data_IF_752502395136
#
_entry.id   IF_752502395136
#
_cell.length_a   1.000
_cell.length_b   1.000
_cell.length_c   1.000
_cell.angle_alpha   90.00
_cell.angle_beta   90.00
_cell.angle_gamma   90.00
#
_symmetry.space_group_name_H-M   'P 1'
#
loop_
_entity.id
_entity.type
_entity.pdbx_description
1 polymer ?
#
# COMPACT_ATOMS: atom_id res chain seq x y z
N UNK A 1 -16.67 29.40 -27.55
CA UNK A 1 -17.14 28.56 -26.22
C UNK A 1 -16.69 26.74 -26.13
N UNK A 2 -15.41 26.94 -26.66
CA UNK A 2 -14.42 25.47 -26.58
C UNK A 2 -13.62 25.79 -25.42
N UNK A 3 -13.14 27.33 -24.98
CA UNK A 3 -11.70 27.31 -23.94
C UNK A 3 -12.40 26.69 -23.02
N UNK A 4 -13.44 26.62 -22.30
CA UNK A 4 -13.59 26.27 -21.04
C UNK A 4 -13.57 25.05 -20.68
N UNK A 5 -13.58 23.55 -21.88
CA UNK A 5 -13.72 22.46 -21.51
C UNK A 5 -12.08 21.97 -21.21
N UNK A 6 -11.14 22.64 -21.87
CA UNK A 6 -9.87 22.11 -21.73
C UNK A 6 -9.52 22.59 -20.65
N UNK A 7 -9.44 23.49 -20.37
CA UNK A 7 -9.13 24.43 -18.79
C UNK A 7 -9.69 23.09 -17.18
N UNK A 8 -11.12 22.97 -17.39
CA UNK A 8 -11.86 22.51 -16.44
C UNK A 8 -11.37 20.95 -16.54
N UNK A 9 -10.76 20.17 -17.39
CA UNK A 9 -10.09 18.89 -17.63
C UNK A 9 -8.90 18.63 -17.31
N UNK A 10 -7.71 19.54 -17.11
CA UNK A 10 -6.88 20.02 -16.32
C UNK A 10 -6.47 20.48 -15.15
N UNK A 11 -8.00 20.98 -14.60
CA UNK A 11 -7.88 21.68 -13.37
C UNK A 11 -7.76 20.24 -12.27
N UNK A 12 -9.07 19.34 -13.07
CA UNK A 12 -9.79 18.24 -12.56
C UNK A 12 -8.39 17.10 -12.16
N UNK A 13 -7.21 17.10 -13.54
CA UNK A 13 -6.16 16.11 -14.09
C UNK A 13 -5.46 16.49 -12.46
N UNK A 14 -5.01 17.94 -12.23
CA UNK A 14 -4.29 18.67 -11.49
C UNK A 14 -4.77 17.76 -9.44
N UNK A 15 -5.95 18.55 -9.26
CA UNK A 15 -6.58 18.28 -8.26
C UNK A 15 -6.38 16.98 -7.77
N UNK A 16 -6.71 16.10 -8.82
CA UNK A 16 -6.50 14.65 -8.78
C UNK A 16 -5.15 13.67 -8.01
N UNK A 17 -4.28 14.67 -9.20
CA UNK A 17 -2.86 13.96 -8.82
C UNK A 17 -2.12 14.48 -7.55
N UNK A 18 -2.34 15.81 -7.19
CA UNK A 18 -2.35 16.41 -5.96
C UNK A 18 -3.12 15.59 -5.08
N UNK A 19 -3.92 15.32 -4.58
CA UNK A 19 -4.79 14.50 -3.51
C UNK A 19 -3.63 12.93 -3.47
N UNK A 20 -3.56 12.28 -4.39
CA UNK A 20 -2.91 11.24 -4.78
C UNK A 20 -1.09 10.68 -4.00
N UNK A 21 -0.14 12.30 -4.59
CA UNK A 21 0.56 12.69 -4.27
C UNK A 21 0.82 12.85 -2.70
N UNK A 22 -0.47 13.61 -2.05
CA UNK A 22 -0.49 13.86 -0.34
C UNK A 22 -0.33 12.62 0.23
N UNK A 23 -1.65 11.83 -0.13
CA UNK A 23 -1.49 10.20 0.54
C UNK A 23 -0.45 9.61 0.40
N UNK A 24 0.29 9.42 -0.50
CA UNK A 24 1.53 9.15 -0.75
C UNK A 24 2.91 9.58 0.12
N UNK A 25 2.80 11.00 0.58
CA UNK A 25 3.67 11.57 1.18
C UNK A 25 3.50 11.09 2.73
N UNK A 26 2.15 11.25 2.82
CA UNK A 26 1.66 10.79 3.97
C UNK A 26 1.59 9.50 4.80
N UNK A 27 1.73 8.30 3.78
CA UNK A 27 1.97 7.11 3.85
C UNK A 27 3.06 7.05 4.11
N UNK A 28 3.86 7.55 3.65
CA UNK A 28 5.69 7.71 3.77
C UNK A 28 6.36 8.09 4.95
N UNK A 29 5.72 9.22 5.41
CA UNK A 29 5.96 9.64 6.61
C UNK A 29 5.43 9.22 7.77
N UNK A 30 4.25 8.60 7.85
CA UNK A 30 3.89 7.92 8.68
C UNK A 30 4.20 6.83 9.28
N UNK A 31 5.02 5.86 7.64
CA UNK A 31 5.46 4.20 7.78
C UNK A 31 6.93 4.81 8.43
N UNK A 32 7.48 5.76 8.11
CA UNK A 32 8.60 6.40 8.48
C UNK A 32 8.95 6.73 10.12
N UNK A 33 7.96 6.87 10.70
CA UNK A 33 7.65 7.68 12.14
C UNK A 33 7.22 6.25 13.05
N UNK A 34 6.29 5.29 12.33
CA UNK A 34 6.23 4.18 13.03
C UNK A 34 7.61 3.09 12.94
N UNK A 35 7.80 2.95 11.79
CA UNK A 35 9.19 2.29 11.93
C UNK A 35 10.40 2.69 12.72
N UNK A 36 10.54 3.55 13.16
CA UNK A 36 11.21 4.15 14.15
C UNK A 36 10.81 4.66 15.46
N UNK A 37 9.43 3.86 15.34
CA UNK A 37 8.96 4.05 17.33
C UNK A 37 8.91 5.20 17.74
N UNK A 38 8.05 5.93 16.87
CA UNK A 38 7.69 7.44 17.29
C UNK A 38 8.73 8.60 17.50
N UNK A 39 10.42 7.75 17.66
CA UNK A 39 11.20 8.12 17.78
C UNK A 39 11.75 9.44 16.00
N UNK A 40 11.41 10.50 16.82
CA UNK A 40 12.33 11.73 15.53
C UNK A 40 13.11 11.96 15.01
N UNK A 41 14.56 11.45 15.82
CA UNK A 41 15.87 11.42 15.56
C UNK A 41 15.81 10.38 14.54
N UNK A 42 15.31 9.15 15.15
CA UNK A 42 15.38 7.59 14.23
C UNK A 42 15.04 7.95 12.42
N UNK A 43 13.69 8.84 12.83
CA UNK A 43 13.05 8.90 11.65
C UNK A 43 14.01 9.65 10.37
N UNK A 44 14.09 11.05 11.12
CA UNK A 44 14.93 12.04 10.65
C UNK A 44 16.17 11.26 9.51
N UNK A 45 16.91 9.84 10.41
CA UNK A 45 18.04 9.45 9.86
C UNK A 45 18.00 8.49 8.76
N UNK A 46 16.58 7.69 8.88
CA UNK A 46 16.24 6.94 7.99
C UNK A 46 15.66 7.48 6.36
N UNK A 47 15.04 8.84 6.93
CA UNK A 47 14.57 9.89 5.60
C UNK A 47 15.83 10.47 5.04
N UNK A 48 16.55 10.66 5.52
CA UNK A 48 18.06 11.21 5.07
C UNK A 48 18.76 10.34 3.87
N UNK A 49 18.66 9.01 4.54
CA UNK A 49 19.12 7.91 3.39
C UNK A 49 17.96 7.18 3.00
N UNK A 50 16.72 7.97 2.39
CA UNK A 50 15.29 7.55 1.47
C UNK A 50 15.38 8.28 0.54
N UNK A 51 15.36 7.29 -0.49
CA UNK A 51 15.22 8.46 -1.70
C UNK A 51 14.06 8.48 -2.60
N UNK A 52 13.51 9.66 -3.12
CA UNK A 52 12.23 9.51 -3.87
C UNK A 52 11.53 8.02 -4.10
N UNK A 53 13.01 7.64 -5.24
CA UNK A 53 12.53 6.46 -5.77
C UNK A 53 12.21 5.23 -4.34
N UNK A 54 13.00 5.36 -3.31
CA UNK A 54 12.97 4.09 -2.54
C UNK A 54 10.89 4.22 -2.01
N UNK A 55 10.58 5.34 -2.08
CA UNK A 55 9.18 5.33 -1.67
C UNK A 55 7.99 4.28 -2.35
N UNK A 56 8.21 3.97 -3.46
CA UNK A 56 7.16 2.73 -4.02
C UNK A 56 7.73 1.47 -3.48
N UNK A 57 9.16 1.52 -3.20
CA UNK A 57 9.48 -0.04 -2.48
C UNK A 57 8.91 0.42 -1.24
N UNK A 58 8.91 1.40 -0.27
CA UNK A 58 8.55 1.39 0.77
C UNK A 58 6.88 1.05 1.17
N UNK A 59 6.13 1.23 -0.25
CA UNK A 59 4.72 0.99 -0.06
C UNK A 59 4.60 -0.40 -0.27
N UNK A 60 5.35 -0.85 -1.66
CA UNK A 60 5.11 -2.46 -2.01
C UNK A 60 5.40 -3.46 -0.46
N UNK A 61 6.91 -2.98 -0.63
CA UNK A 61 7.22 -3.76 0.79
C UNK A 61 6.48 -3.48 1.91
N UNK A 62 5.62 -2.58 2.23
CA UNK A 62 4.63 -2.70 3.86
C UNK A 62 3.42 -3.66 3.52
N UNK A 63 2.63 -3.38 1.82
CA UNK A 63 2.20 -4.49 1.44
C UNK A 63 2.23 -5.59 1.69
N UNK A 64 3.44 -5.91 1.43
CA UNK A 64 4.43 -7.62 1.18
C UNK A 64 4.50 -7.96 3.02
N UNK A 65 4.64 -7.23 4.16
CA UNK A 65 5.12 -7.36 5.10
C UNK A 65 4.22 -7.98 6.29
N UNK A 66 2.65 -8.01 5.42
CA UNK A 66 1.68 -8.48 6.62
C UNK A 66 0.81 -9.16 4.86
N UNK A 67 1.44 -10.27 4.55
CA UNK A 67 0.11 -10.85 3.81
C UNK A 67 -1.51 -10.75 4.11
N UNK A 68 -1.33 -11.50 5.84
CA UNK A 68 -2.81 -11.35 6.21
C UNK A 68 -3.59 -10.52 6.08
N UNK A 69 -3.10 -9.27 6.57
CA UNK A 69 -4.07 -8.16 6.52
C UNK A 69 -3.95 -7.38 5.03
N UNK A 70 -3.19 -7.96 3.88
CA UNK A 70 -3.38 -7.61 2.75
C UNK A 70 -4.61 -8.38 1.96
N UNK A 71 -4.69 -9.39 2.37
CA UNK A 71 -5.13 -10.13 1.62
C UNK A 71 -6.97 -9.78 2.43
N UNK A 72 -7.03 -9.57 3.53
CA UNK A 72 -8.11 -9.19 3.88
C UNK A 72 -9.08 -7.81 3.21
N UNK A 73 -7.59 -7.06 2.94
CA UNK A 73 -7.89 -5.39 2.11
C UNK A 73 -8.43 -5.57 1.02
N UNK A 74 -7.46 -6.49 -0.37
CA UNK A 74 -7.97 -6.96 -1.08
C UNK A 74 -9.29 -7.36 -1.28
N UNK A 75 -9.14 -8.48 -0.31
CA UNK A 75 -10.81 -9.46 -0.72
C UNK A 75 -12.37 -8.73 -0.25
N UNK A 76 -11.46 -7.36 0.10
CA UNK A 76 -12.93 -6.74 0.49
C UNK A 76 -13.26 -5.36 -0.32
N UNK A 77 -11.69 -4.49 -1.35
CA UNK A 77 -11.48 -3.43 -1.89
C UNK A 77 -11.69 -4.65 -3.44
N UNK A 78 -11.40 -5.54 -3.93
CA UNK A 78 -11.67 -5.73 -4.77
C UNK A 78 -13.19 -5.77 -5.70
N UNK A 79 -13.86 -6.66 -4.95
CA UNK A 79 -15.66 -6.68 -5.22
C UNK A 79 -16.06 -5.31 -5.55
N UNK A 80 -16.02 -4.16 -4.31
CA UNK A 80 -16.20 -3.06 -4.13
C UNK A 80 -15.62 -1.94 -5.32
N UNK A 81 -14.34 -2.32 -5.86
CA UNK A 81 -13.89 -1.49 -7.08
C UNK A 81 -14.41 -2.31 -8.66
N UNK A 82 -14.57 -3.56 -8.49
CA UNK A 82 -14.99 -4.39 -9.36
C UNK A 82 -16.56 -3.83 -9.77
N UNK A 83 -17.30 -3.60 -8.88
CA UNK A 83 -18.82 -3.11 -8.74
C UNK A 83 -19.09 -1.63 -9.02
N UNK A 84 -17.96 -0.88 -8.90
CA UNK A 84 -17.79 0.42 -9.41
C UNK A 84 -17.74 0.86 -10.46
N UNK A 85 -16.92 0.07 -11.36
CA UNK A 85 -16.19 0.04 -12.77
C UNK A 85 -17.22 -0.42 -13.59
N UNK A 86 -17.73 -1.67 -13.06
CA UNK A 86 -19.56 -2.21 -13.73
C UNK A 86 -20.32 -1.52 -13.66
N UNK A 87 -20.63 -0.52 -12.70
CA UNK A 87 -21.90 0.83 -13.13
C UNK A 87 -21.44 1.96 -13.88
N UNK A 88 -20.32 1.89 -13.88
CA UNK A 88 -20.26 3.40 -14.13
C UNK A 88 -20.15 2.47 -15.87
N UNK A 89 -19.53 1.85 -16.56
CA UNK A 89 -19.66 1.57 -17.66
C UNK A 89 -21.06 1.27 -18.14
N UNK A 90 -21.94 0.15 -17.25
CA UNK A 90 -23.55 0.23 -16.97
C UNK A 90 -24.20 1.60 -17.88
N UNK A 91 -23.54 2.22 -16.85
CA UNK A 91 -24.62 3.82 -16.62
C UNK A 91 -23.75 4.82 -18.12
N UNK A 92 -23.17 4.51 -18.48
CA UNK A 92 -22.32 5.18 -19.60
C UNK A 92 -21.61 6.34 -19.51
N UNK A 93 -21.30 6.96 -18.31
CA UNK A 93 -20.35 7.53 -17.44
C UNK A 93 -19.25 7.24 -17.61
N UNK A 94 -18.44 8.99 -17.75
CA UNK A 94 -17.28 8.49 -17.94
C UNK A 94 -16.11 7.61 -16.63
N UNK A 95 -15.28 6.37 -17.36
CA UNK A 95 -14.68 5.83 -16.37
C UNK A 95 -13.26 6.36 -15.92
N UNK A 96 -13.11 6.95 -14.83
CA UNK A 96 -11.98 7.42 -14.92
C UNK A 96 -10.57 6.09 -14.47
N UNK A 97 -9.42 6.65 -15.41
CA UNK A 97 -8.59 6.11 -15.47
C UNK A 97 -7.56 5.12 -14.23
N UNK A 98 -8.05 5.93 -12.86
CA UNK A 98 -7.70 5.83 -11.53
C UNK A 98 -8.33 4.73 -11.67
N UNK A 99 -9.81 4.33 -11.46
CA UNK A 99 -10.73 3.63 -11.08
C UNK A 99 -10.30 2.04 -12.07
N UNK A 100 -9.85 2.38 -13.20
CA UNK A 100 -9.46 0.82 -13.89
C UNK A 100 -7.96 0.50 -13.44
N UNK A 101 -6.86 1.27 -13.47
CA UNK A 101 -5.91 1.08 -12.41
C UNK A 101 -5.80 0.63 -10.90
N UNK A 102 -7.03 0.88 -10.50
CA UNK A 102 -7.12 0.29 -8.83
C UNK A 102 -7.48 -0.84 -9.13
N UNK A 103 -8.60 -1.03 -9.99
CA UNK A 103 -8.92 -2.85 -10.31
C UNK A 103 -7.89 -3.67 -10.76
N UNK A 104 -6.92 -3.26 -11.77
CA UNK A 104 -5.88 -3.96 -12.23
C UNK A 104 -4.86 -4.26 -10.96
N UNK A 105 -4.23 -2.98 -10.38
CA UNK A 105 -3.34 -3.39 -9.27
C UNK A 105 -4.19 -4.31 -8.01
N UNK A 106 -5.21 -4.14 -7.53
CA UNK A 106 -5.90 -4.82 -6.60
C UNK A 106 -6.15 -6.56 -7.55
N UNK A 107 -6.42 -6.28 -8.80
CA UNK A 107 -6.38 -7.83 -9.40
C UNK A 107 -4.96 -8.54 -9.35
N UNK A 108 -4.21 -7.77 -9.70
CA UNK A 108 -2.65 -8.23 -9.67
C UNK A 108 -2.10 -8.67 -8.55
N UNK A 109 -2.31 -8.09 -6.99
CA UNK A 109 -2.46 -8.32 -5.80
C UNK A 109 -2.92 -9.89 -5.52
N UNK A 110 -4.15 -9.45 -5.95
CA UNK A 110 -4.90 -11.06 -5.62
C UNK A 110 -4.20 -12.23 -6.57
N UNK A 111 -3.89 -12.30 -7.56
CA UNK A 111 -3.10 -13.42 -8.02
C UNK A 111 -2.13 -13.61 -7.47
N UNK A 112 -1.11 -12.51 -6.88
CA UNK A 112 0.06 -12.58 -6.50
C UNK A 112 0.10 -13.48 -5.02
N UNK A 113 -1.12 -12.90 -3.95
CA UNK A 113 -1.31 -13.53 -3.19
C UNK A 113 -1.55 -15.62 -3.50
N UNK A 114 -2.36 -15.33 -4.09
CA UNK A 114 -2.78 -16.61 -4.36
C UNK A 114 -1.49 -17.48 -5.00
N UNK A 115 -0.75 -17.23 -5.90
CA UNK A 115 0.11 -17.81 -6.58
C UNK A 115 1.31 -18.14 -5.61
N UNK A 116 1.81 -17.07 -4.66
CA UNK A 116 3.02 -16.96 -3.96
C UNK A 116 2.46 -17.49 -2.60
N UNK A 117 1.42 -17.39 -2.52
CA UNK A 117 0.89 -17.72 -0.06
C UNK A 117 0.12 -18.80 -0.88
N UNK A 118 -0.35 -19.61 -1.52
CA UNK A 118 -1.63 -20.34 -1.98
C UNK A 118 -3.27 -19.84 -1.05
N UNK A 119 -2.96 -18.55 -0.98
CA UNK A 119 -3.92 -18.05 -0.60
C UNK A 119 -5.31 -18.07 -1.05
N UNK A 120 -6.28 -19.18 -1.93
CA UNK A 120 -6.71 -19.45 -2.56
C UNK A 120 -8.74 -18.48 -2.00
N UNK A 121 -8.71 -18.48 -0.69
CA UNK A 121 -9.49 -18.15 0.34
C UNK A 121 -9.73 -16.73 0.05
N UNK A 122 -8.86 -16.09 -0.85
CA UNK A 122 -8.95 -14.25 -1.12
C UNK A 122 -10.01 -14.28 -2.39
N UNK A 123 -9.98 -15.12 -3.34
CA UNK A 123 -11.04 -14.88 -4.87
C UNK A 123 -11.83 -15.42 -4.24
N UNK A 124 -11.92 -16.50 -3.36
CA UNK A 124 -13.47 -16.75 -3.11
C UNK A 124 -14.33 -16.12 -1.97
N UNK A 125 -13.77 -15.03 -1.33
CA UNK A 125 -14.14 -14.44 -0.18
C UNK A 125 -13.97 -13.45 -1.33
N UNK A 126 -13.17 -12.95 -1.99
CA UNK A 126 -14.05 -11.47 -3.23
C UNK A 126 -15.61 -11.79 -3.55
N UNK A 127 -14.93 -12.51 -4.07
CA UNK A 127 -16.68 -13.75 -5.00
C UNK A 127 -17.81 -13.62 -3.63
N UNK A 128 -17.54 -14.22 -2.82
CA UNK A 128 -18.84 -14.16 -2.04
C UNK A 128 -19.14 -13.01 -1.75
N UNK A 129 -18.04 -11.66 -1.15
CA UNK A 129 -18.74 -10.08 -0.80
C UNK A 129 -19.36 -9.54 -2.15
N UNK A 130 -18.82 -9.74 -3.38
CA UNK A 130 -18.96 -9.00 -4.50
C UNK A 130 -20.50 -9.98 -4.16
N UNK A 131 -21.36 -11.32 -4.27
CA UNK A 131 -22.30 -11.54 -4.47
C UNK A 131 -23.49 -11.24 -3.14
N UNK A 132 -22.77 -11.10 -2.26
CA UNK A 132 -23.27 -10.40 -0.63
C UNK A 132 -24.03 -8.96 -1.02
N UNK A 133 -22.83 -7.79 -1.23
CA UNK A 133 -22.88 -6.69 -2.13
C UNK A 133 -24.43 -6.46 -3.23
N UNK A 134 -24.08 -7.28 -4.18
CA UNK A 134 -25.30 -7.39 -5.11
C UNK A 134 -26.43 -7.59 -4.61
N UNK A 135 -26.54 -8.94 -3.57
CA UNK A 135 -27.83 -9.36 -2.90
C UNK A 135 -28.35 -8.59 -2.19
N UNK A 136 -27.90 -7.70 -1.23
CA UNK A 136 -28.02 -6.21 -0.35
C UNK A 136 -28.62 -5.42 -0.97
N UNK A 137 -28.04 -4.88 -2.54
CA UNK A 137 -28.61 -4.16 -3.30
C UNK A 137 -29.45 -4.60 -3.60
N UNK A 138 -29.84 -5.95 -4.29
CA UNK A 138 -31.24 -6.33 -5.05
C UNK A 138 -32.24 -6.31 -3.63
N UNK A 139 -32.09 -6.96 -2.69
CA UNK A 139 -33.34 -7.03 -1.93
C UNK A 139 -33.76 -5.97 -0.72
N UNK A 140 -32.64 -4.84 -0.58
CA UNK A 140 -32.78 -3.80 0.16
C UNK A 140 -32.66 -2.59 -0.10
N UNK A 141 -32.98 -2.27 -1.60
CA UNK A 141 -32.49 -1.14 -2.13
C UNK A 141 -32.81 0.10 -1.76
N UNK A 142 -33.63 0.27 -0.80
CA UNK A 142 -34.88 1.45 -0.64
C UNK A 142 -34.67 1.50 1.11
N UNK A 143 -33.42 0.62 1.78
CA UNK A 143 -32.81 0.74 3.22
C UNK A 143 -31.85 1.06 3.34
N UNK A 144 -31.58 1.23 4.34
CA UNK A 144 -30.26 1.62 5.39
C UNK A 144 -29.22 0.84 4.64
N UNK A 145 -29.16 -0.49 4.53
CA UNK A 145 -28.21 -1.34 4.31
C UNK A 145 -27.81 -1.08 2.52
N UNK A 146 -29.08 -0.37 1.48
CA UNK A 146 -28.25 -0.41 0.15
C UNK A 146 -28.35 1.20 0.23
N UNK A 147 -28.17 1.99 0.81
CA UNK A 147 -27.45 3.35 1.14
C UNK A 147 -26.10 3.03 1.84
N UNK A 148 -25.82 2.32 2.86
CA UNK A 148 -24.40 2.15 3.04
C UNK A 148 -23.63 1.35 2.29
N UNK A 149 -24.08 0.56 1.20
CA UNK A 149 -23.41 -0.21 0.02
C UNK A 149 -22.90 0.87 -1.15
N UNK A 150 -24.38 1.86 -1.52
CA UNK A 150 -23.63 2.85 -2.43
C UNK A 150 -23.15 3.75 -1.99
N UNK A 151 -22.96 4.11 -0.56
CA UNK A 151 -21.94 4.81 0.05
C UNK A 151 -20.36 3.73 0.11
N UNK A 152 -20.59 2.43 0.68
CA UNK A 152 -19.24 2.42 0.17
C UNK A 152 -18.42 1.83 -1.36
N UNK A 153 -19.52 1.59 -2.60
CA UNK A 153 -18.64 1.64 -3.17
C UNK A 153 -18.65 2.82 -4.04
N UNK A 154 -19.42 4.45 -3.93
CA UNK A 154 -18.73 5.30 -4.11
C UNK A 154 -17.36 5.88 -3.88
N UNK A 155 -17.10 6.17 -2.86
CA UNK A 155 -16.45 6.17 -1.78
C UNK A 155 -15.19 4.94 -1.24
N UNK A 156 -15.20 3.80 -2.65
CA UNK A 156 -13.70 2.70 -2.05
C UNK A 156 -12.29 3.69 -2.24
N UNK A 157 -12.06 4.09 -3.26
CA UNK A 157 -10.66 4.53 -3.38
C UNK A 157 -10.46 5.88 -1.75
N UNK A 158 -11.27 6.23 -1.34
CA UNK A 158 -11.26 6.83 0.20
C UNK A 158 -10.75 5.58 1.01
N UNK A 159 -12.02 4.74 0.74
CA UNK A 159 -11.80 3.85 2.24
C UNK A 159 -10.52 2.98 1.95
N UNK A 160 -10.09 3.20 1.09
CA UNK A 160 -8.57 2.37 0.21
C UNK A 160 -7.21 2.69 0.96
N UNK A 161 -7.38 4.54 0.46
CA UNK A 161 -6.49 4.95 1.37
C UNK A 161 -6.63 5.47 2.63
N UNK A 162 -7.38 5.10 3.47
CA UNK A 162 -7.68 5.31 4.42
C UNK A 162 -7.06 3.98 5.14
N UNK A 163 -7.45 2.63 4.53
CA UNK A 163 -7.06 1.93 4.82
C UNK A 163 -5.66 1.56 4.72
N UNK A 164 -5.45 1.86 3.67
CA UNK A 164 -3.20 1.69 3.18
C UNK A 164 -2.77 2.88 4.23
N UNK A 165 -3.22 3.70 4.78
CA UNK A 165 -2.59 4.59 5.86
C UNK A 165 -3.03 4.02 7.59
N UNK A 166 -3.99 3.48 7.53
CA UNK A 166 -3.99 2.69 9.14
C UNK A 166 -3.45 1.56 8.95
N UNK A 167 -2.71 0.76 7.85
CA UNK A 167 -1.64 -0.16 7.78
C UNK A 167 -0.68 0.53 8.11
N UNK A 168 -0.35 1.67 7.38
CA UNK A 168 0.90 2.47 7.66
C UNK A 168 1.59 2.54 8.99
N UNK A 169 -0.04 3.15 9.86
CA UNK A 169 -0.24 3.32 11.37
C UNK A 169 0.39 2.72 12.60
N UNK A 170 -0.12 0.95 12.07
CA UNK A 170 -0.25 -0.02 12.72
C UNK A 170 1.13 -1.02 12.73
N UNK A 171 1.41 -1.39 11.12
CA UNK A 171 2.46 -2.26 10.93
C UNK A 171 3.78 -2.06 11.24
N UNK A 172 4.49 -2.25 12.39
CA UNK A 172 5.76 -2.03 12.54
C UNK A 172 7.02 -2.23 12.18
N UNK A 173 6.46 -3.59 11.78
CA UNK A 173 7.82 -4.01 10.79
C UNK A 173 8.29 -3.53 9.88
N UNK A 174 9.78 -3.16 9.65
CA UNK A 174 10.59 -2.47 8.81
C UNK A 174 9.82 -3.42 7.30
N UNK A 175 10.41 -2.13 6.23
CA UNK A 175 9.50 -2.54 4.64
C UNK A 175 11.14 -3.69 4.24
N UNK A 176 11.63 -3.75 4.70
CA UNK A 176 12.79 -4.51 4.12
C UNK A 176 12.66 -5.69 5.34
N UNK A 177 12.91 -6.79 4.13
CA UNK A 177 12.99 -8.18 5.22
C UNK A 177 14.12 -8.23 6.21
N UNK A 178 14.31 -8.64 7.40
CA UNK A 178 15.64 -9.11 8.59
C UNK A 178 16.31 -10.17 7.74
N UNK A 179 17.81 -9.35 7.86
CA UNK A 179 18.31 -10.03 7.55
C UNK A 179 19.69 -10.55 8.88
N UNK A 180 20.43 -11.44 8.60
CA UNK A 180 22.09 -11.98 9.01
C UNK A 180 22.78 -10.66 9.28
N UNK A 181 23.53 -10.27 9.37
CA UNK A 181 24.50 -9.48 8.69
C UNK A 181 26.33 -9.81 9.50
N UNK A 182 26.80 -10.59 8.85
CA UNK A 182 28.14 -11.31 9.66
C UNK A 182 29.04 -10.39 9.56
N UNK A 183 29.08 -9.27 10.38
CA UNK A 183 30.45 -8.51 10.37
C UNK A 183 31.66 -9.29 10.99
N UNK A 184 33.15 -8.44 10.62
CA UNK A 184 34.42 -9.01 11.31
C UNK A 184 34.34 -8.61 12.81
N UNK A 185 33.34 -7.73 13.32
CA UNK A 185 32.91 -7.66 14.69
C UNK A 185 32.11 -8.88 15.19
N UNK A 186 30.86 -9.14 14.58
CA UNK A 186 29.87 -10.12 15.27
C UNK A 186 29.10 -10.10 13.91
N UNK A 187 27.85 -10.57 14.73
CA UNK A 187 26.65 -11.16 13.55
C UNK A 187 25.30 -10.16 14.36
N UNK A 188 25.20 -8.95 13.57
CA UNK A 188 23.99 -8.50 13.85
C UNK A 188 22.70 -8.87 13.26
N UNK A 189 21.95 -8.59 13.72
CA UNK A 189 20.09 -8.80 12.91
C UNK A 189 19.40 -7.18 13.01
N UNK A 190 19.32 -7.12 11.20
CA UNK A 190 19.25 -5.83 11.10
C UNK A 190 18.86 -6.04 9.29
N UNK A 191 17.74 -5.26 9.35
CA UNK A 191 16.94 -4.20 8.13
C UNK A 191 18.05 -3.65 6.92
N UNK A 192 18.40 -4.27 6.12
CA UNK A 192 18.89 -3.23 4.99
C UNK A 192 18.25 -2.31 4.34
N UNK A 193 18.26 -1.29 4.43
CA UNK A 193 17.51 0.07 3.76
C UNK A 193 18.11 0.64 2.42
N UNK A 194 19.50 0.38 2.90
CA UNK A 194 20.41 0.80 1.52
C UNK A 194 21.42 0.05 1.26
N UNK A 195 21.75 0.41 0.07
CA UNK A 195 23.00 -0.62 -0.29
C UNK A 195 23.79 0.68 -1.57
N UNK A 196 24.82 1.25 -1.36
CA UNK A 196 25.73 2.10 -1.85
C UNK A 196 26.93 1.59 -1.79
N UNK A 197 28.00 2.13 -3.36
CA UNK A 197 28.95 1.54 -3.04
C UNK A 197 30.01 1.89 -2.15
N UNK A 198 30.07 1.09 -1.71
CA UNK A 198 31.11 0.98 -0.08
C UNK A 198 30.46 0.54 0.91
N UNK A 199 28.66 1.33 1.17
CA UNK A 199 28.46 1.36 2.48
C UNK A 199 27.11 0.80 2.58
N UNK A 200 26.77 -0.01 3.51
CA UNK A 200 25.39 -0.63 3.80
C UNK A 200 24.43 -0.16 5.15
N UNK A 201 23.65 0.70 4.42
CA UNK A 201 22.75 1.58 5.66
C UNK A 201 21.62 0.20 6.06
N UNK A 202 21.63 0.00 7.26
CA UNK A 202 20.53 -0.62 7.99
C UNK A 202 20.09 -0.44 8.85
N UNK A 203 18.76 -0.90 9.44
CA UNK A 203 18.17 -0.79 10.58
C UNK A 203 18.34 -2.07 11.48
N UNK A 204 18.75 -1.48 12.89
CA UNK A 204 19.29 -2.94 13.79
C UNK A 204 17.69 -3.24 14.48
N UNK A 205 17.41 -4.09 14.51
CA UNK A 205 15.83 -4.96 15.14
C UNK A 205 15.72 -4.49 16.88
N UNK A 206 17.04 -4.77 17.47
CA UNK A 206 17.14 -4.48 18.78
C UNK A 206 16.52 -2.86 19.24
N UNK A 207 17.47 -2.53 18.86
CA UNK A 207 17.70 -0.70 19.05
C UNK A 207 16.67 -0.08 18.42
N UNK A 208 16.64 -0.22 17.55
CA UNK A 208 15.98 0.35 16.10
C UNK A 208 17.11 1.57 16.23
N UNK A 209 18.12 1.27 16.08
CA UNK A 209 19.22 2.27 14.86
C UNK A 209 19.90 1.88 13.88
N UNK A 210 20.14 3.09 13.45
CA UNK A 210 20.45 3.17 11.72
C UNK A 210 22.47 3.06 11.75
N UNK A 211 22.48 2.21 11.60
CA UNK A 211 23.90 1.89 11.37
C UNK A 211 24.38 2.19 9.81
N UNK A 212 25.69 2.80 9.80
CA UNK A 212 26.26 2.76 8.24
C UNK A 212 27.61 1.56 8.18
N UNK A 213 27.47 0.80 8.11
CA UNK A 213 28.41 -0.52 8.18
C UNK A 213 29.33 -0.05 6.68
N UNK A 214 30.68 -0.15 6.77
CA UNK A 214 31.19 -0.79 5.42
C UNK A 214 30.86 -2.33 4.91
N UNK A 215 30.78 -1.81 3.40
CA UNK A 215 30.25 -3.13 2.51
C UNK A 215 31.51 -4.05 2.96
N UNK A 216 33.07 -3.70 2.99
CA UNK A 216 34.24 -4.57 3.04
C UNK A 216 34.11 -5.19 4.24
N UNK A 217 33.50 -4.74 5.46
CA UNK A 217 32.97 -5.56 6.97
C UNK A 217 32.18 -6.51 7.07
N UNK A 218 31.24 -6.58 6.10
CA UNK A 218 30.35 -7.49 6.13
C UNK A 218 30.92 -8.65 5.35
N UNK A 219 30.93 -9.92 5.90
CA UNK A 219 31.32 -10.99 5.92
C UNK A 219 30.55 -11.87 4.48
N UNK A 220 29.37 -11.87 4.98
CA UNK A 220 28.09 -12.59 4.84
C UNK A 220 26.52 -11.79 5.39
N UNK A 221 25.71 -11.88 4.36
CA UNK A 221 24.36 -11.55 4.26
C UNK A 221 23.24 -13.02 4.41
N UNK A 222 22.46 -12.96 5.39
CA UNK A 222 21.69 -14.24 5.17
C UNK A 222 20.48 -13.64 5.64
N UNK A 223 19.19 -14.06 4.69
CA UNK A 223 18.18 -13.66 5.38
C UNK A 223 17.57 -14.42 6.25
N UNK A 224 16.44 -14.15 7.15
CA UNK A 224 15.70 -14.61 7.97
C UNK A 224 14.23 -15.08 7.89
#
# INVERSE_FOLDING_TARGET
MSINLAEATDARIVRTLGTGATIAVLFVVLRLLVVSEWDWRVASRIMAVTDVNSALTIVLGTLMSDPEFTSALVMVLLPLSVLRLAWRVHAKSPTSVWSALLVAVLTTACVALTVTYGYVWVPIGAAVIAVAVLAVKHWFAEGLSGRTVDFAIREVGSIAALAVLLLAAVERTPWSPAERLHTRTGVITAHVLKVESGFVTALTESDREVLVINSSDIVRREPI
#
